data_IF_934622072957
#
_entry.id   IF_934622072957
#
_cell.length_a   1.000
_cell.length_b   1.000
_cell.length_c   1.000
_cell.angle_alpha   90.00
_cell.angle_beta   90.00
_cell.angle_gamma   90.00
#
_symmetry.space_group_name_H-M   'P 1'
#
loop_
_entity.id
_entity.type
_entity.pdbx_description
1 polymer ?
#
# COMPACT_ATOMS: atom_id res chain seq x y z
N UNK A 1 56.24 16.43 24.66
CA UNK A 1 54.71 17.06 24.45
C UNK A 1 54.36 16.21 22.87
N UNK A 2 54.53 15.31 22.01
CA UNK A 2 53.30 14.48 22.47
C UNK A 2 51.99 15.09 21.85
N UNK A 3 51.70 15.17 20.56
CA UNK A 3 50.60 14.16 20.08
C UNK A 3 50.90 13.77 18.56
N UNK A 4 50.45 12.70 18.83
CA UNK A 4 50.22 11.72 17.36
C UNK A 4 48.84 11.86 17.20
N UNK A 5 47.98 12.80 15.89
CA UNK A 5 46.76 11.87 16.07
C UNK A 5 46.57 10.86 15.03
N UNK A 6 46.06 9.84 16.08
CA UNK A 6 45.34 8.39 15.69
C UNK A 6 43.95 9.02 15.01
N UNK A 7 43.60 8.55 13.36
CA UNK A 7 42.06 8.58 13.37
C UNK A 7 41.64 7.34 13.53
N UNK A 8 41.13 7.24 14.82
CA UNK A 8 40.56 5.95 15.03
C UNK A 8 38.70 5.49 14.26
N UNK A 9 39.37 4.89 13.23
CA UNK A 9 38.00 4.72 12.25
C UNK A 9 37.52 3.23 12.86
N UNK A 10 36.25 3.51 13.38
CA UNK A 10 35.46 2.99 13.97
C UNK A 10 34.47 1.83 13.29
N UNK A 11 35.27 0.72 13.08
CA UNK A 11 33.97 -0.02 12.01
C UNK A 11 33.18 -0.33 12.86
N UNK A 12 31.82 -0.23 12.72
CA UNK A 12 30.17 -0.73 12.50
C UNK A 12 30.28 -1.89 12.28
N UNK A 13 30.57 -3.28 13.30
CA UNK A 13 30.09 -4.48 13.42
C UNK A 13 28.60 -4.18 13.22
N UNK A 14 27.99 -4.07 12.46
CA UNK A 14 26.04 -4.99 13.05
C UNK A 14 26.57 -5.77 13.93
N UNK A 15 26.47 -5.90 15.24
CA UNK A 15 25.53 -7.44 15.90
C UNK A 15 24.53 -7.47 15.43
N UNK A 16 24.73 -8.90 14.86
CA UNK A 16 23.03 -9.53 14.61
C UNK A 16 22.76 -10.11 15.64
N UNK A 17 21.69 -9.56 15.93
CA UNK A 17 21.18 -9.69 17.33
C UNK A 17 21.03 -11.02 17.65
N UNK A 18 21.53 -12.37 18.03
CA UNK A 18 21.06 -13.21 18.53
C UNK A 18 19.65 -13.28 19.23
N UNK A 19 18.80 -13.44 18.40
CA UNK A 19 17.33 -13.76 19.15
C UNK A 19 17.07 -13.79 20.57
N UNK A 20 16.61 -12.82 21.27
CA UNK A 20 16.01 -13.20 22.76
C UNK A 20 15.08 -14.36 22.25
N UNK A 21 15.62 -15.46 23.53
CA UNK A 21 14.33 -16.84 23.37
C UNK A 21 12.78 -16.01 23.55
N UNK A 22 12.14 -15.63 23.27
CA UNK A 22 10.93 -15.10 23.35
C UNK A 22 10.38 -16.06 24.19
N UNK A 23 10.43 -15.51 25.87
CA UNK A 23 9.87 -16.56 26.89
C UNK A 23 8.29 -16.65 26.74
N UNK A 24 7.74 -16.12 26.23
CA UNK A 24 6.06 -16.76 25.67
C UNK A 24 5.94 -16.53 24.16
N UNK A 25 6.37 -17.60 23.83
CA UNK A 25 6.52 -17.69 21.99
C UNK A 25 4.75 -16.94 21.91
N UNK A 26 4.61 -16.34 20.52
CA UNK A 26 3.45 -15.98 19.91
C UNK A 26 2.63 -15.22 20.64
N UNK A 27 2.76 -14.32 21.85
CA UNK A 27 2.05 -13.11 22.63
C UNK A 27 1.95 -11.96 21.29
N UNK A 28 1.55 -11.06 21.90
CA UNK A 28 1.63 -10.07 20.84
C UNK A 28 1.65 -9.07 22.04
N UNK A 29 1.57 -9.70 23.16
CA UNK A 29 2.11 -7.88 24.38
C UNK A 29 2.42 -9.22 25.82
N UNK A 30 3.29 -8.57 26.49
CA UNK A 30 4.12 -9.50 27.63
C UNK A 30 3.32 -8.69 29.00
N UNK A 31 2.56 -9.29 30.10
CA UNK A 31 2.54 -8.75 31.46
C UNK A 31 3.27 -9.56 32.00
N UNK A 32 4.00 -8.64 33.07
CA UNK A 32 5.45 -9.52 33.83
C UNK A 32 4.26 -9.84 35.29
N UNK A 33 4.31 -10.74 35.83
CA UNK A 33 4.45 -11.40 37.00
C UNK A 33 5.60 -11.23 38.11
N UNK A 34 5.86 -10.45 39.02
CA UNK A 34 6.70 -10.59 39.55
C UNK A 34 6.42 -10.21 40.99
N UNK A 35 7.26 -10.05 42.25
CA UNK A 35 6.63 -9.76 43.46
C UNK A 35 5.06 -9.70 43.98
N UNK A 36 4.22 -8.54 43.88
CA UNK A 36 2.68 -8.79 44.64
C UNK A 36 2.12 -8.33 43.63
N UNK A 37 2.46 -7.70 42.45
CA UNK A 37 2.34 -6.83 41.18
C UNK A 37 2.05 -7.66 39.58
N UNK A 38 1.23 -7.67 38.86
CA UNK A 38 1.36 -7.47 37.65
C UNK A 38 1.78 -6.28 36.74
N UNK A 39 2.80 -6.23 35.92
CA UNK A 39 3.45 -5.08 35.33
C UNK A 39 3.44 -5.56 33.88
N UNK A 40 3.02 -4.70 33.00
CA UNK A 40 1.90 -3.48 32.92
C UNK A 40 0.82 -4.00 33.67
N UNK A 41 -0.61 -3.38 35.16
CA UNK A 41 -1.12 -3.89 35.27
C UNK A 41 -2.77 -3.43 34.71
N UNK A 42 -2.73 -2.71 33.88
CA UNK A 42 -3.55 -2.44 32.67
C UNK A 42 -3.09 -2.35 30.92
N UNK A 43 -3.57 -3.00 30.65
CA UNK A 43 -3.32 -2.93 29.08
C UNK A 43 -4.52 -2.80 28.48
N UNK A 44 -4.51 -2.53 26.92
CA UNK A 44 -5.36 -2.05 25.90
C UNK A 44 -4.72 -3.39 24.87
N UNK A 45 -5.76 -4.19 24.18
CA UNK A 45 -5.26 -5.12 23.22
C UNK A 45 -6.49 -4.92 21.92
N UNK A 46 -6.21 -5.43 20.97
CA UNK A 46 -7.67 -6.00 20.04
C UNK A 46 -7.64 -7.25 20.24
N UNK A 47 -8.97 -7.56 19.56
CA UNK A 47 -10.02 -8.23 19.45
C UNK A 47 -8.48 -9.67 18.81
N UNK A 48 -8.60 -11.06 18.68
CA UNK A 48 -7.42 -11.48 18.18
C UNK A 48 -6.13 -11.48 18.91
N UNK A 49 -5.68 -10.39 19.51
CA UNK A 49 -4.88 -10.62 20.00
C UNK A 49 -4.44 -11.65 21.09
N UNK A 50 -3.10 -11.72 21.55
CA UNK A 50 -2.65 -12.94 22.45
C UNK A 50 -1.96 -12.24 23.22
N UNK A 51 -1.75 -12.12 24.51
CA UNK A 51 -1.31 -11.89 26.22
C UNK A 51 -0.55 -13.39 26.24
N UNK A 52 0.38 -12.99 26.54
CA UNK A 52 1.71 -13.76 27.43
C UNK A 52 1.75 -13.13 28.78
N UNK A 53 2.16 -14.18 29.87
CA UNK A 53 2.12 -14.00 31.13
C UNK A 53 3.51 -14.28 31.65
N UNK A 54 4.12 -13.54 31.80
CA UNK A 54 6.28 -14.41 32.37
C UNK A 54 5.94 -13.98 33.90
N UNK A 55 6.28 -15.21 34.57
CA UNK A 55 6.71 -15.24 36.22
C UNK A 55 7.99 -15.19 36.18
N UNK A 56 8.48 -13.80 36.45
CA UNK A 56 10.01 -13.45 37.06
C UNK A 56 10.80 -13.89 38.00
N UNK A 57 9.87 -14.25 38.82
CA UNK A 57 10.10 -14.90 40.27
C UNK A 57 9.22 -15.00 41.36
N UNK A 58 9.07 -16.19 42.17
CA UNK A 58 8.22 -16.74 43.17
C UNK A 58 6.81 -17.36 42.35
N UNK A 59 6.03 -17.27 43.12
CA UNK A 59 4.40 -18.33 43.12
C UNK A 59 3.49 -17.49 42.63
N UNK A 60 3.44 -17.51 41.61
CA UNK A 60 2.62 -17.11 40.18
C UNK A 60 1.35 -17.75 39.37
N UNK A 61 0.03 -17.03 39.34
CA UNK A 61 -0.83 -17.43 38.21
C UNK A 61 -1.36 -16.34 37.37
N UNK A 62 -2.48 -16.98 36.58
CA UNK A 62 -3.15 -16.12 36.29
C UNK A 62 -4.73 -16.00 36.33
N UNK A 63 -5.94 -15.74 37.29
CA UNK A 63 -7.26 -16.00 37.39
C UNK A 63 -8.37 -15.12 36.55
N UNK A 64 -8.52 -15.10 35.74
CA UNK A 64 -9.83 -14.31 35.13
C UNK A 64 -10.96 -15.00 35.86
N UNK A 65 -11.14 -15.86 36.33
CA UNK A 65 -12.67 -16.52 36.83
C UNK A 65 -13.27 -15.86 37.41
N UNK A 66 -13.09 -15.45 39.24
CA UNK A 66 -13.56 -15.04 40.24
C UNK A 66 -12.30 -14.20 41.34
N UNK A 67 -13.01 -13.47 41.75
CA UNK A 67 -12.18 -12.59 42.58
C UNK A 67 -11.49 -13.30 43.72
N UNK A 68 -10.36 -13.29 44.32
CA UNK A 68 -9.41 -14.03 44.90
C UNK A 68 -9.20 -13.36 46.51
N UNK A 69 -10.03 -12.06 45.99
CA UNK A 69 -10.30 -11.65 47.32
C UNK A 69 -11.89 -11.51 47.76
N UNK A 70 -13.12 -11.81 47.02
CA UNK A 70 -14.57 -11.35 47.53
C UNK A 70 -15.10 -12.40 47.14
N UNK A 71 -14.71 -13.99 45.95
CA UNK A 71 -14.81 -14.94 45.87
C UNK A 71 -16.18 -14.89 44.46
N UNK A 72 -16.41 -13.19 44.27
CA UNK A 72 -17.42 -13.31 43.33
C UNK A 72 -16.40 -13.46 42.31
N UNK A 73 -17.80 -13.39 40.87
CA UNK A 73 -17.41 -14.06 39.28
C UNK A 73 -16.75 -12.78 39.14
N UNK A 74 -15.87 -12.36 38.19
CA UNK A 74 -15.32 -11.46 37.39
C UNK A 74 -16.04 -10.81 35.94
N UNK A 75 -17.37 -11.78 36.02
CA UNK A 75 -18.23 -11.77 34.53
C UNK A 75 -17.15 -10.97 33.32
N UNK A 76 -16.36 -11.65 33.41
CA UNK A 76 -15.60 -11.09 32.06
C UNK A 76 -16.32 -11.88 31.03
N UNK A 77 -15.84 -11.36 30.05
CA UNK A 77 -16.85 -11.71 28.02
C UNK A 77 -16.11 -12.99 28.24
N UNK A 78 -15.27 -13.50 28.13
CA UNK A 78 -15.07 -15.10 27.89
C UNK A 78 -14.03 -15.07 28.93
N UNK A 79 -14.06 -16.60 29.30
CA UNK A 79 -13.17 -16.68 30.61
C UNK A 79 -11.75 -17.14 29.85
N UNK A 80 -11.18 -16.99 31.13
CA UNK A 80 -9.33 -17.40 31.00
C UNK A 80 -8.33 -17.87 32.77
N UNK A 81 -8.03 -18.61 32.54
CA UNK A 81 -6.88 -18.88 34.06
C UNK A 81 -5.77 -19.59 33.58
N UNK A 82 -4.44 -19.13 33.81
CA UNK A 82 -3.47 -20.11 34.03
C UNK A 82 -3.05 -20.76 35.17
N UNK A 83 -2.68 -21.57 34.93
CA UNK A 83 -2.49 -22.45 36.77
C UNK A 83 -0.94 -21.76 37.24
N UNK A 84 -0.96 -22.02 38.07
CA UNK A 84 0.15 -21.39 38.88
C UNK A 84 1.19 -22.21 38.93
N UNK A 85 1.91 -21.61 38.74
CA UNK A 85 4.17 -21.88 38.78
C UNK A 85 4.63 -21.37 39.63
N UNK A 86 5.80 -21.83 39.91
CA UNK A 86 6.99 -21.31 40.93
C UNK A 86 8.50 -21.37 40.59
N UNK A 87 8.65 -20.21 40.21
CA UNK A 87 10.15 -19.97 39.68
C UNK A 87 11.34 -19.15 40.82
N UNK A 88 12.74 -20.05 41.07
CA UNK A 88 13.63 -19.06 41.46
C UNK A 88 14.20 -17.71 40.68
N UNK A 89 14.78 -17.91 39.81
CA UNK A 89 15.55 -16.87 39.15
C UNK A 89 15.36 -16.98 37.75
N UNK A 90 14.97 -17.81 36.92
CA UNK A 90 14.95 -18.39 36.00
C UNK A 90 13.07 -17.68 34.85
N UNK A 91 13.49 -16.63 34.20
CA UNK A 91 12.10 -16.62 34.27
C UNK A 91 11.20 -17.65 33.12
N UNK A 92 9.84 -17.84 33.54
CA UNK A 92 8.93 -19.01 32.36
C UNK A 92 7.38 -18.11 32.39
N UNK A 93 7.40 -18.43 31.09
CA UNK A 93 5.79 -18.41 30.57
C UNK A 93 5.00 -18.84 31.55
N UNK A 94 3.96 -18.43 32.10
CA UNK A 94 2.73 -18.70 32.85
C UNK A 94 1.79 -19.44 31.90
N UNK A 95 1.80 -18.92 30.87
CA UNK A 95 0.98 -19.05 29.65
C UNK A 95 0.70 -17.79 28.56
N UNK A 96 -0.59 -18.29 27.39
CA UNK A 96 -0.60 -17.31 26.63
C UNK A 96 -2.02 -17.43 27.01
N UNK A 97 -2.87 -16.51 26.35
CA UNK A 97 -4.40 -16.53 26.41
C UNK A 97 -4.54 -15.19 24.85
N UNK A 98 -5.20 -15.31 23.89
CA UNK A 98 -6.21 -15.15 22.68
C UNK A 98 -7.34 -14.84 23.16
N UNK A 99 -7.50 -13.20 23.37
CA UNK A 99 -8.41 -12.22 23.48
C UNK A 99 -9.40 -12.54 21.88
N UNK A 100 -10.60 -13.04 22.25
CA UNK A 100 -11.82 -12.97 20.94
C UNK A 100 -12.92 -12.32 20.71
N UNK A 101 -13.18 -11.63 22.38
CA UNK A 101 -14.34 -11.11 22.88
C UNK A 101 -13.81 -9.62 23.01
N UNK A 102 -14.21 -8.51 22.96
CA UNK A 102 -14.16 -6.94 23.07
C UNK A 102 -14.97 -6.85 24.19
N UNK A 103 -14.22 -6.10 25.01
CA UNK A 103 -14.80 -5.52 26.54
C UNK A 103 -13.82 -5.46 27.61
N UNK A 104 -14.48 -5.24 28.91
CA UNK A 104 -13.02 -5.63 29.97
C UNK A 104 -12.97 -6.89 30.73
N UNK A 105 -11.66 -6.78 31.01
CA UNK A 105 -11.25 -8.30 31.65
C UNK A 105 -10.66 -7.81 32.77
N UNK A 106 -11.18 -8.79 34.22
CA UNK A 106 -10.27 -8.35 35.42
C UNK A 106 -9.96 -9.24 35.55
N UNK A 107 -8.23 -9.76 36.22
CA UNK A 107 -7.47 -11.01 36.38
C UNK A 107 -6.76 -10.62 37.89
N UNK A 108 -6.46 -11.48 38.80
CA UNK A 108 -5.92 -11.64 39.99
C UNK A 108 -4.89 -12.56 39.99
N UNK A 109 -4.08 -12.83 41.04
CA UNK A 109 -2.98 -14.19 41.33
C UNK A 109 -4.39 -14.59 42.51
N UNK A 110 -4.12 -15.66 42.52
CA UNK A 110 -4.66 -16.83 43.47
C UNK A 110 -4.19 -17.31 44.40
N UNK A 111 -2.22 -17.12 44.17
CA UNK A 111 -1.70 -17.46 45.25
C UNK A 111 -1.75 -16.61 46.72
N UNK A 112 -1.88 -17.38 47.93
CA UNK A 112 -2.44 -16.65 49.11
C UNK A 112 -1.60 -15.37 49.09
N UNK A 113 -2.91 -14.79 49.53
CA UNK A 113 -2.75 -13.03 49.64
C UNK A 113 -2.30 -12.15 48.81
N UNK A 114 -1.92 -12.71 47.57
CA UNK A 114 -1.34 -11.79 46.60
C UNK A 114 -2.60 -10.96 45.74
N UNK A 115 -3.62 -10.91 45.59
CA UNK A 115 -4.54 -10.77 45.18
C UNK A 115 -4.78 -9.16 45.65
N UNK A 116 -5.08 -9.78 47.26
CA UNK A 116 -5.13 -8.39 48.66
C UNK A 116 -4.28 -7.86 49.39
N UNK A 117 -3.08 -7.84 48.45
CA UNK A 117 -1.57 -6.87 48.27
C UNK A 117 -1.66 -6.22 46.99
N UNK A 118 -2.54 -6.23 46.18
CA UNK A 118 -2.58 -5.15 44.97
C UNK A 118 -2.38 -6.67 44.07
N UNK A 119 -1.71 -7.47 43.94
CA UNK A 119 -1.51 -8.60 42.48
C UNK A 119 -3.12 -8.26 41.94
N UNK A 120 -4.06 -7.45 41.35
CA UNK A 120 -4.95 -7.53 40.10
C UNK A 120 -4.40 -6.67 39.69
N UNK A 121 -4.92 -6.76 37.96
CA UNK A 121 -4.48 -5.95 36.87
C UNK A 121 -6.22 -6.31 36.29
N UNK A 122 -5.84 -5.62 34.52
CA UNK A 122 -7.16 -5.76 33.65
C UNK A 122 -6.33 -5.68 32.94
N UNK A 123 -7.30 -5.92 31.45
CA UNK A 123 -7.62 -5.85 30.16
C UNK A 123 -8.79 -5.22 29.65
N UNK A 124 -7.81 -4.24 28.76
CA UNK A 124 -9.35 -3.73 27.93
C UNK A 124 -9.17 -4.06 26.52
N UNK A 125 -10.23 -4.99 25.98
CA UNK A 125 -10.11 -5.18 24.75
C UNK A 125 -10.81 -4.65 23.75
N UNK A 126 -10.79 -4.29 22.55
CA UNK A 126 -11.19 -3.19 21.72
C UNK A 126 -11.49 -4.09 20.49
N UNK A 127 -12.36 -3.86 19.75
CA UNK A 127 -12.98 -4.27 18.41
C UNK A 127 -12.51 -3.05 17.48
N UNK A 128 -11.50 -3.12 16.56
CA UNK A 128 -11.06 -1.33 15.95
C UNK A 128 -11.66 -1.61 14.46
N UNK A 129 -12.63 -0.59 13.87
CA UNK A 129 -13.22 -0.63 12.49
C UNK A 129 -13.91 0.63 12.60
N UNK A 130 -14.92 0.38 11.70
CA UNK A 130 -14.98 2.16 11.17
C UNK A 130 -16.64 2.28 11.61
N UNK A 131 -16.76 3.13 12.10
CA UNK A 131 -17.89 3.28 13.21
C UNK A 131 -18.83 4.54 12.45
N UNK A 132 -18.67 4.57 11.27
CA UNK A 132 -19.80 5.98 10.61
C UNK A 132 -20.41 5.19 9.65
N UNK A 133 -21.88 5.24 9.93
CA UNK A 133 -22.89 4.35 9.72
C UNK A 133 -23.03 4.92 8.13
N UNK A 134 -22.73 5.57 7.60
CA UNK A 134 -22.83 6.34 5.92
C UNK A 134 -21.43 5.64 5.30
N UNK A 135 -20.47 4.91 5.79
CA UNK A 135 -19.36 4.48 5.14
C UNK A 135 -19.80 2.69 4.39
N UNK A 136 -19.24 2.47 3.77
CA UNK A 136 -19.28 1.10 3.06
C UNK A 136 -19.08 -0.13 3.86
N UNK A 137 -18.12 0.30 4.42
CA UNK A 137 -17.58 -0.78 5.47
C UNK A 137 -17.99 -0.13 6.67
N UNK A 138 -19.15 0.42 7.15
CA UNK A 138 -19.24 0.34 8.93
C UNK A 138 -19.67 -1.13 9.15
N UNK A 139 -18.78 -0.96 10.42
CA UNK A 139 -18.81 -2.25 11.59
C UNK A 139 -19.63 -1.53 12.96
N UNK A 140 -20.78 -1.82 12.55
CA UNK A 140 -21.80 -1.74 14.21
C UNK A 140 -21.22 -2.85 15.48
N UNK A 141 -19.99 -3.17 15.23
CA UNK A 141 -19.57 -4.02 16.40
C UNK A 141 -18.49 -3.64 16.79
N UNK A 142 -17.75 -2.70 15.94
CA UNK A 142 -16.79 -1.65 16.58
C UNK A 142 -16.61 -1.04 17.78
N UNK A 143 -15.97 -1.10 18.59
CA UNK A 143 -15.56 -0.76 19.85
C UNK A 143 -14.43 1.11 19.69
N UNK A 144 -14.17 1.14 18.99
CA UNK A 144 -13.50 2.07 18.64
C UNK A 144 -13.00 2.03 16.86
N UNK A 145 -12.86 3.61 16.52
CA UNK A 145 -13.04 4.18 15.15
C UNK A 145 -11.32 3.67 15.33
N UNK A 146 -11.16 2.93 13.47
CA UNK A 146 -9.46 2.63 13.51
C UNK A 146 -9.29 3.46 12.35
N UNK A 147 -10.35 4.65 11.70
CA UNK A 147 -9.98 5.47 10.41
C UNK A 147 -10.03 4.59 8.97
N UNK A 148 -10.33 3.19 9.28
CA UNK A 148 -10.37 2.73 7.83
C UNK A 148 -11.94 2.95 7.11
N UNK A 149 -12.64 3.94 7.58
CA UNK A 149 -13.62 4.18 6.93
C UNK A 149 -13.67 4.63 5.24
N UNK A 150 -14.80 3.91 4.60
CA UNK A 150 -14.68 3.90 3.06
C UNK A 150 -16.07 4.54 2.55
N UNK A 151 -15.97 5.77 2.34
CA UNK A 151 -16.70 6.74 2.00
C UNK A 151 -17.50 6.85 0.60
N UNK A 152 -18.83 7.05 -0.22
CA UNK A 152 -19.08 7.86 -1.12
C UNK A 152 -18.20 8.45 -1.85
N UNK A 153 -17.42 8.69 -2.73
CA UNK A 153 -16.58 9.59 -3.81
C UNK A 153 -15.21 9.45 -2.98
N UNK A 154 -14.46 8.46 -2.01
CA UNK A 154 -13.36 8.18 -1.63
C UNK A 154 -12.68 7.89 -2.75
N UNK A 155 -11.12 7.72 -2.67
CA UNK A 155 -10.46 7.63 -4.20
C UNK A 155 -10.24 5.49 -3.71
N UNK A 156 -10.30 4.95 -5.06
CA UNK A 156 -10.38 3.57 -4.63
C UNK A 156 -9.50 2.65 -5.69
N UNK A 157 -8.98 1.28 -6.09
CA UNK A 157 -8.27 0.64 -7.28
C UNK A 157 -9.48 -0.70 -7.65
N UNK A 158 -10.30 -0.35 -9.05
CA UNK A 158 -10.75 -1.55 -9.17
C UNK A 158 -9.93 -2.80 -9.69
N UNK A 159 -9.19 -2.85 -10.06
CA UNK A 159 -7.64 -3.43 -9.93
C UNK A 159 -8.54 -3.23 -11.93
N UNK A 160 -9.13 -2.67 -12.76
CA UNK A 160 -9.12 -2.73 -13.93
C UNK A 160 -8.41 -1.78 -14.78
N UNK A 161 -6.80 -2.41 -15.70
CA UNK A 161 -6.01 -1.07 -16.26
C UNK A 161 -6.98 -0.72 -17.13
N UNK A 162 -7.60 -0.79 -17.27
CA UNK A 162 -8.87 0.05 -18.51
C UNK A 162 -9.63 1.12 -18.28
N UNK A 163 -9.54 1.29 -16.99
CA UNK A 163 -10.02 2.27 -16.06
C UNK A 163 -9.03 3.30 -15.34
N UNK A 164 -9.83 4.93 -15.07
CA UNK A 164 -8.77 5.66 -14.79
C UNK A 164 -9.59 6.48 -13.26
N UNK A 165 -9.08 7.17 -12.24
CA UNK A 165 -9.71 7.84 -11.58
C UNK A 165 -11.04 7.22 -11.05
N UNK A 166 -10.69 5.63 -9.86
CA UNK A 166 -11.61 4.99 -9.51
C UNK A 166 -12.03 5.36 -8.29
N UNK A 167 -13.26 5.31 -7.78
CA UNK A 167 -14.19 6.05 -6.75
C UNK A 167 -15.23 5.50 -6.39
N UNK A 168 -15.48 5.59 -4.97
CA UNK A 168 -16.75 4.34 -4.29
C UNK A 168 -17.94 5.24 -4.92
N UNK A 169 -18.57 4.15 -5.48
CA UNK A 169 -20.01 4.64 -6.04
C UNK A 169 -21.01 4.34 -5.05
N UNK A 170 -21.96 5.18 -4.83
CA UNK A 170 -23.55 4.86 -4.19
C UNK A 170 -23.88 3.35 -3.57
N UNK A 171 -22.99 2.61 -4.96
CA UNK A 171 -23.63 1.21 -4.19
C UNK A 171 -21.82 0.52 -3.29
N UNK A 172 -21.32 0.85 -2.75
CA UNK A 172 -20.18 0.66 -2.44
C UNK A 172 -19.47 -0.06 -3.41
N UNK A 173 -19.54 -0.45 -4.15
CA UNK A 173 -18.12 -0.32 -5.69
C UNK A 173 -17.75 0.73 -5.79
N UNK A 174 -16.17 0.28 -6.20
CA UNK A 174 -15.27 0.71 -6.68
C UNK A 174 -15.32 0.58 -8.20
N UNK A 175 -15.28 1.92 -9.22
CA UNK A 175 -15.22 1.93 -10.09
C UNK A 175 -14.37 3.09 -10.77
N UNK A 176 -13.92 3.01 -11.79
CA UNK A 176 -13.31 3.97 -12.70
C UNK A 176 -14.28 4.25 -13.79
N UNK A 177 -13.41 5.67 -14.42
CA UNK A 177 -13.76 5.61 -16.05
C UNK A 177 -12.88 5.50 -16.92
N UNK A 178 -13.93 4.94 -18.01
CA UNK A 178 -13.10 4.40 -19.23
C UNK A 178 -11.84 4.89 -19.41
N UNK A 179 -10.47 3.97 -19.52
CA UNK A 179 -9.49 5.21 -20.05
C UNK A 179 -9.64 5.59 -21.37
N UNK A 180 -10.17 6.83 -21.85
CA UNK A 180 -9.96 7.20 -22.70
C UNK A 180 -8.18 7.69 -23.39
N UNK A 181 -8.28 6.26 -24.16
CA UNK A 181 -6.99 6.32 -25.33
C UNK A 181 -8.03 6.83 -26.31
N UNK A 182 -7.87 8.60 -25.93
CA UNK A 182 -7.72 9.29 -26.92
C UNK A 182 -6.27 8.75 -27.71
N UNK A 183 -7.01 7.91 -28.95
CA UNK A 183 -5.76 7.79 -29.63
C UNK A 183 -5.78 9.08 -30.04
N UNK A 184 -4.05 9.69 -30.11
CA UNK A 184 -3.64 10.49 -30.36
C UNK A 184 -3.01 9.99 -31.36
N UNK A 185 -3.99 10.36 -32.69
CA UNK A 185 -4.31 9.79 -33.53
C UNK A 185 -2.58 9.58 -34.18
N UNK A 186 -3.03 8.40 -35.07
CA UNK A 186 -1.93 8.12 -36.75
C UNK A 186 -2.19 8.88 -37.11
N UNK A 187 -1.07 10.17 -37.19
CA UNK A 187 -0.97 11.29 -37.60
C UNK A 187 -0.06 11.02 -38.68
N UNK A 188 -0.86 11.62 -40.19
CA UNK A 188 -0.64 11.01 -41.06
C UNK A 188 0.99 10.94 -41.74
N UNK A 189 1.74 10.04 -41.20
CA UNK A 189 3.41 10.68 -40.87
C UNK A 189 3.66 10.47 -42.89
N UNK A 190 4.08 11.19 -42.97
CA UNK A 190 4.34 11.59 -44.34
C UNK A 190 6.11 11.47 -44.57
N UNK A 191 6.99 10.51 -45.00
CA UNK A 191 7.89 10.24 -45.20
C UNK A 191 8.74 10.89 -46.52
N UNK A 192 9.42 11.49 -46.92
CA UNK A 192 10.26 11.90 -48.20
C UNK A 192 11.46 12.18 -48.18
N UNK A 193 11.98 11.10 -49.45
CA UNK A 193 13.39 10.70 -49.98
C UNK A 193 13.84 10.54 -50.81
N UNK A 194 14.86 10.83 -51.44
CA UNK A 194 15.61 11.80 -50.99
C UNK A 194 15.27 13.40 -50.58
N UNK A 195 15.37 13.80 -49.63
CA UNK A 195 15.78 15.52 -49.72
C UNK A 195 16.82 16.25 -49.40
N UNK A 196 17.97 17.01 -49.90
CA UNK A 196 17.54 17.03 -51.40
C UNK A 196 17.40 15.90 -52.64
N UNK A 197 16.39 16.27 -53.70
CA UNK A 197 16.58 15.19 -54.78
C UNK A 197 16.64 15.67 -56.37
N UNK A 198 17.43 14.81 -56.69
CA UNK A 198 17.89 15.36 -58.23
C UNK A 198 17.20 14.71 -59.51
N UNK A 199 16.19 13.46 -59.28
CA UNK A 199 15.90 12.80 -60.04
C UNK A 199 14.35 12.32 -59.69
N UNK A 200 14.72 11.42 -58.80
CA UNK A 200 13.50 10.37 -58.18
C UNK A 200 13.35 10.91 -56.94
N UNK A 201 11.92 11.17 -56.71
CA UNK A 201 11.39 11.35 -54.93
C UNK A 201 10.66 10.21 -54.80
N UNK A 202 10.46 9.44 -53.75
CA UNK A 202 10.07 8.66 -53.12
C UNK A 202 8.94 9.54 -51.76
N UNK A 203 7.51 9.11 -51.58
CA UNK A 203 6.98 9.59 -50.52
C UNK A 203 6.07 8.53 -50.05
N UNK A 204 6.21 8.17 -48.60
CA UNK A 204 5.44 7.31 -48.32
C UNK A 204 4.70 7.84 -46.99
N UNK A 205 3.37 7.11 -47.04
CA UNK A 205 2.64 7.77 -45.90
C UNK A 205 2.41 6.27 -45.32
N UNK A 206 1.93 6.31 -43.86
CA UNK A 206 1.06 5.62 -42.76
C UNK A 206 -0.51 4.73 -43.53
N UNK A 207 -0.96 6.15 -44.04
CA UNK A 207 -2.43 6.00 -44.32
C UNK A 207 -2.70 6.50 -45.59
N UNK A 208 -3.92 5.89 -46.36
CA UNK A 208 -3.81 6.14 -47.64
C UNK A 208 -4.24 7.70 -47.62
N UNK A 209 -3.62 8.42 -48.77
CA UNK A 209 -3.90 10.13 -48.79
C UNK A 209 -4.02 10.42 -50.33
N UNK A 210 -5.09 11.05 -51.07
CA UNK A 210 -4.00 11.81 -52.28
C UNK A 210 -2.99 13.13 -51.64
N UNK A 211 -2.17 13.25 -52.59
CA UNK A 211 -1.27 14.08 -52.61
C UNK A 211 -1.70 14.98 -53.76
N UNK A 212 -1.08 16.43 -53.47
CA UNK A 212 -1.26 17.04 -54.24
C UNK A 212 0.97 18.07 -54.16
N UNK A 213 1.37 18.08 -55.53
CA UNK A 213 2.77 18.97 -54.97
C UNK A 213 2.52 20.34 -55.82
N UNK A 214 3.16 20.96 -55.17
CA UNK A 214 2.80 22.72 -55.22
C UNK A 214 4.47 23.32 -55.60
N UNK A 215 4.66 24.40 -56.58
CA UNK A 215 5.97 25.06 -56.59
C UNK A 215 5.76 26.02 -55.35
N UNK A 216 6.95 26.87 -55.46
CA UNK A 216 7.56 27.70 -54.36
C UNK A 216 6.04 28.98 -54.29
N UNK A 217 5.61 29.35 -55.60
CA UNK A 217 4.63 30.33 -55.97
C UNK A 217 3.11 29.71 -55.86
N UNK A 218 2.99 28.70 -55.29
CA UNK A 218 1.42 27.76 -55.06
C UNK A 218 0.78 27.44 -56.22
N UNK A 219 2.02 27.40 -57.67
CA UNK A 219 1.07 26.26 -58.40
C UNK A 219 1.25 25.48 -57.91
N UNK A 220 0.13 24.56 -58.38
CA UNK A 220 -0.14 23.22 -58.67
C UNK A 220 0.62 22.24 -59.92
N UNK A 221 1.60 21.19 -59.81
CA UNK A 221 2.47 20.65 -60.52
C UNK A 221 2.20 18.99 -61.03
N UNK A 222 2.02 18.48 -59.96
CA UNK A 222 1.24 16.94 -59.89
C UNK A 222 0.35 16.81 -58.95
N UNK A 223 -0.67 15.78 -58.96
CA UNK A 223 -1.78 15.17 -58.26
C UNK A 223 -1.91 13.86 -58.44
N UNK A 224 -2.21 13.19 -56.97
CA UNK A 224 -2.11 11.95 -57.25
C UNK A 224 -4.11 11.21 -57.11
N UNK A 225 -3.96 9.99 -57.11
CA UNK A 225 -5.22 9.47 -56.36
C UNK A 225 -4.53 8.69 -54.69
N UNK A 226 -5.85 8.07 -53.86
CA UNK A 226 -5.25 7.75 -52.93
C UNK A 226 -4.40 6.91 -53.18
N UNK A 227 -3.18 7.60 -52.34
CA UNK A 227 -1.89 6.21 -52.01
C UNK A 227 -1.40 6.03 -50.91
N UNK A 228 -0.67 4.89 -50.72
CA UNK A 228 0.20 4.77 -49.42
C UNK A 228 2.03 5.23 -49.87
N UNK A 229 2.21 5.06 -51.18
CA UNK A 229 3.81 5.43 -51.74
C UNK A 229 3.33 6.19 -52.97
N UNK A 230 4.29 7.04 -53.72
CA UNK A 230 4.10 7.67 -54.33
C UNK A 230 5.86 7.91 -54.88
N UNK A 231 6.06 7.28 -56.40
CA UNK A 231 7.27 7.79 -56.85
C UNK A 231 7.10 8.85 -57.76
N UNK A 232 7.92 9.82 -57.87
CA UNK A 232 8.02 11.28 -58.43
C UNK A 232 8.99 11.25 -59.19
N UNK A 233 9.04 11.55 -60.40
CA UNK A 233 10.17 11.57 -61.13
C UNK A 233 10.29 13.34 -61.10
N UNK A 234 11.62 14.24 -60.64
CA UNK A 234 11.36 15.43 -60.86
C UNK A 234 12.46 16.13 -61.78
N UNK A 235 13.31 15.25 -62.19
CA UNK A 235 14.50 15.52 -63.05
C UNK A 235 14.76 16.37 -64.08
N UNK A 236 13.24 16.80 -64.23
CA UNK A 236 12.51 18.01 -65.38
C UNK A 236 12.46 19.55 -64.76
N UNK A 237 12.61 19.13 -63.38
CA UNK A 237 11.50 20.30 -62.89
C UNK A 237 12.81 21.40 -61.97
N UNK A 238 12.07 22.43 -62.17
CA UNK A 238 13.10 23.75 -61.72
C UNK A 238 13.66 23.34 -60.77
N UNK A 239 15.08 23.93 -60.29
CA UNK A 239 15.58 23.66 -59.06
C UNK A 239 14.50 24.85 -57.92
N UNK A 240 14.74 24.57 -56.75
CA UNK A 240 13.95 25.47 -56.07
C UNK A 240 13.01 24.72 -54.53
N UNK A 241 12.38 25.07 -53.92
CA UNK A 241 11.55 24.44 -52.94
C UNK A 241 10.06 24.18 -53.72
N UNK A 242 9.37 23.09 -53.30
CA UNK A 242 8.47 22.70 -53.69
C UNK A 242 7.80 22.14 -51.81
N UNK A 243 6.22 21.90 -52.18
CA UNK A 243 5.66 21.13 -51.13
C UNK A 243 4.51 20.32 -51.45
N UNK A 244 4.40 19.26 -50.88
CA UNK A 244 3.57 18.31 -50.98
C UNK A 244 2.52 18.32 -50.19
N UNK A 245 0.92 18.55 -50.05
CA UNK A 245 -0.19 18.53 -49.23
C UNK A 245 -0.72 17.71 -49.54
N UNK A 246 -1.29 17.20 -48.52
CA UNK A 246 -2.27 16.01 -48.14
C UNK A 246 -3.36 16.31 -48.20
N UNK A 247 -4.55 14.90 -48.13
CA UNK A 247 -6.04 15.19 -48.36
C UNK A 247 -6.08 16.03 -46.98
N UNK A 248 -5.54 15.53 -45.78
CA UNK A 248 -5.94 16.26 -45.04
C UNK A 248 -5.81 17.62 -44.67
N UNK A 249 -4.84 18.30 -45.59
CA UNK A 249 -4.39 19.86 -45.50
C UNK A 249 -3.04 19.76 -45.35
N UNK A 250 -2.25 18.62 -44.41
CA UNK A 250 -1.12 18.92 -44.13
C UNK A 250 -0.14 19.51 -45.51
N UNK A 251 1.12 20.30 -44.64
CA UNK A 251 2.14 20.72 -46.27
C UNK A 251 3.61 20.29 -45.39
N UNK A 252 4.07 18.85 -46.02
CA UNK A 252 5.82 18.71 -46.17
C UNK A 252 6.49 19.67 -47.66
N UNK A 253 7.84 19.77 -47.33
CA UNK A 253 8.44 20.43 -48.36
C UNK A 253 9.48 19.69 -48.49
N UNK A 254 10.03 19.78 -49.79
CA UNK A 254 11.27 18.94 -50.48
C UNK A 254 12.07 19.83 -51.35
N UNK A 255 13.03 19.88 -51.38
CA UNK A 255 14.24 20.67 -52.07
C UNK A 255 14.60 19.39 -53.59
N UNK A 256 14.39 20.83 -54.68
CA UNK A 256 14.90 19.99 -55.70
C UNK A 256 16.02 20.58 -56.49
N UNK A 257 17.30 19.81 -56.73
CA UNK A 257 19.03 20.69 -57.02
C UNK A 257 19.35 19.77 -58.66
#
# INVERSE_FOLDING_TARGET
>A
MKYLSIFLLCLLTSTFSIGQDEICPGADVIVSAQGMSYSPDAIIVNVGWTVGWVNYGGTHDVNGVSSSITGESFNNPESFSLGTMSVDSVPVCLGTHTFTIPGFYSYDCTTYGHAGSGMVANITVHLPGCMDVLACNYDSNATEDNESCVLIGDDCDDGDENTQDDVIQENCECLGSPVSIVDELEDLSVLIFPNPVKSILTITLNSKSKLQVFDSVGKLVEETGEVTSWVLNVSAWGKGLYTVKTQAGEIHKFIVE
#
